data_IF_854912798414
#
_entry.id   IF_854912798414
#
_cell.length_a   1.000
_cell.length_b   1.000
_cell.length_c   1.000
_cell.angle_alpha   90.00
_cell.angle_beta   90.00
_cell.angle_gamma   90.00
#
_symmetry.space_group_name_H-M   'P 1'
#
loop_
_entity.id
_entity.type
_entity.pdbx_description
1 polymer ?
#
# COMPACT_ATOMS: atom_id res chain seq x y z
N UNK A 1 -13.56 -26.52 15.59
CA UNK A 1 -14.08 -25.40 16.10
C UNK A 1 -14.03 -24.60 17.28
N UNK A 2 -15.16 -25.15 18.42
CA UNK A 2 -15.06 -25.15 19.58
C UNK A 2 -13.69 -24.95 20.39
N UNK A 3 -12.64 -26.21 20.07
CA UNK A 3 -11.84 -26.02 21.04
C UNK A 3 -11.25 -24.73 21.12
N UNK A 4 -10.45 -25.00 19.60
CA UNK A 4 -10.15 -23.51 18.92
C UNK A 4 -9.80 -22.23 19.86
N UNK A 5 -11.21 -21.87 19.58
CA UNK A 5 -11.93 -20.86 20.16
C UNK A 5 -11.48 -20.70 21.82
N UNK A 6 -11.65 -21.71 22.19
CA UNK A 6 -11.56 -21.62 23.82
C UNK A 6 -10.03 -21.57 24.38
N UNK A 7 -9.25 -22.38 23.56
CA UNK A 7 -7.62 -22.17 23.48
C UNK A 7 -7.64 -20.89 23.25
N UNK A 8 -7.79 -20.00 21.90
CA UNK A 8 -7.29 -18.47 21.80
C UNK A 8 -7.91 -17.60 22.92
N UNK A 9 -8.93 -17.54 23.64
CA UNK A 9 -9.34 -17.10 24.34
C UNK A 9 -8.89 -16.96 26.04
N UNK A 10 -8.49 -18.40 26.67
CA UNK A 10 -7.55 -17.96 27.11
C UNK A 10 -6.35 -17.99 27.09
N UNK A 11 -5.44 -18.22 25.91
CA UNK A 11 -4.07 -17.77 25.38
C UNK A 11 -4.45 -15.82 25.59
N UNK A 12 -5.04 -15.25 25.64
CA UNK A 12 -5.55 -14.04 25.04
C UNK A 12 -5.58 -13.48 26.82
N UNK A 13 -6.34 -13.82 27.90
CA UNK A 13 -6.85 -13.93 29.45
C UNK A 13 -5.38 -13.95 29.72
N UNK A 14 -4.02 -14.65 29.41
CA UNK A 14 -2.83 -15.41 29.88
C UNK A 14 -2.07 -14.01 29.67
N UNK A 15 -1.83 -13.30 28.16
CA UNK A 15 -1.09 -12.59 28.00
C UNK A 15 -1.51 -10.94 28.36
N UNK A 16 -3.14 -11.10 28.68
CA UNK A 16 -3.44 -9.88 29.35
C UNK A 16 -2.83 -9.51 30.94
N UNK A 17 -3.04 -10.86 31.52
CA UNK A 17 -2.26 -11.06 32.66
C UNK A 17 -0.93 -10.83 32.84
N UNK A 18 -0.13 -11.05 31.90
CA UNK A 18 1.43 -11.18 31.87
C UNK A 18 1.60 -9.55 31.80
N UNK A 19 1.00 -9.06 30.58
CA UNK A 19 1.21 -7.65 29.91
C UNK A 19 0.59 -6.51 31.67
N UNK A 20 -0.23 -6.95 32.47
CA UNK A 20 -0.40 -6.44 33.57
C UNK A 20 0.01 -6.58 34.70
N UNK A 21 0.14 -7.76 35.43
CA UNK A 21 1.93 -8.15 36.15
C UNK A 21 3.24 -7.84 35.57
N UNK A 22 3.73 -7.66 34.80
CA UNK A 22 4.94 -7.00 33.96
C UNK A 22 5.20 -5.47 34.81
N UNK A 23 6.69 -5.69 35.09
CA UNK A 23 7.09 -4.80 36.00
C UNK A 23 7.44 -3.74 35.05
N UNK A 24 6.83 -2.11 35.13
CA UNK A 24 6.78 -1.04 34.12
C UNK A 24 5.37 -0.79 33.28
N UNK A 25 4.18 -1.39 33.63
CA UNK A 25 2.74 -1.06 32.79
C UNK A 25 3.16 0.54 33.06
N UNK A 26 3.69 1.52 31.75
CA UNK A 26 3.55 2.62 32.15
C UNK A 26 2.45 3.24 31.54
N UNK A 27 1.69 4.38 31.74
CA UNK A 27 0.73 5.14 31.91
C UNK A 27 0.17 4.91 30.47
N UNK A 28 0.39 5.00 29.28
CA UNK A 28 0.13 4.61 27.89
C UNK A 28 -0.23 3.45 28.05
N UNK A 29 0.51 2.40 28.35
CA UNK A 29 -0.63 0.78 28.46
C UNK A 29 -1.56 0.87 29.12
N UNK A 30 -1.57 1.23 30.64
CA UNK A 30 -2.41 1.24 31.33
C UNK A 30 -3.75 1.74 30.31
N UNK A 31 -3.58 3.09 29.97
CA UNK A 31 -4.79 3.67 29.60
C UNK A 31 -5.67 3.04 28.19
N UNK A 32 -4.34 2.20 27.45
CA UNK A 32 -5.02 1.41 26.43
C UNK A 32 -5.57 0.65 26.53
N UNK A 33 -5.37 -0.56 27.48
CA UNK A 33 -6.25 -1.27 28.39
C UNK A 33 -7.67 -1.08 28.75
N UNK A 34 -7.22 -0.03 29.88
CA UNK A 34 -8.38 0.52 30.56
C UNK A 34 -9.55 0.82 29.32
N UNK A 35 -9.12 1.29 28.50
CA UNK A 35 -9.93 2.06 26.97
C UNK A 35 -10.38 0.48 26.24
N UNK A 36 -9.56 -0.32 25.92
CA UNK A 36 -10.08 -1.75 25.48
C UNK A 36 -11.09 -2.48 26.30
N UNK A 37 -11.09 -2.19 27.69
CA UNK A 37 -11.80 -3.20 28.40
C UNK A 37 -13.16 -1.98 28.66
N UNK A 38 -13.03 -0.57 28.71
CA UNK A 38 -14.43 -0.20 28.35
C UNK A 38 -15.17 -0.02 27.08
N UNK A 39 -14.68 -0.33 26.04
CA UNK A 39 -14.93 -0.45 25.14
C UNK A 39 -14.62 1.15 24.18
N UNK A 40 -14.10 1.82 24.62
CA UNK A 40 -14.15 3.18 24.34
C UNK A 40 -12.74 2.74 23.03
N UNK A 41 -12.18 2.29 23.16
CA UNK A 41 -11.02 1.95 21.56
C UNK A 41 -11.31 1.67 20.82
N UNK A 42 -12.52 1.34 20.28
CA UNK A 42 -13.39 1.20 19.32
C UNK A 42 -13.34 2.66 18.60
N UNK A 43 -12.56 3.46 17.77
CA UNK A 43 -12.98 4.56 17.47
C UNK A 43 -13.55 3.89 16.25
N UNK A 44 -15.00 4.41 15.68
CA UNK A 44 -15.69 3.85 14.33
C UNK A 44 -15.12 4.64 13.49
N UNK A 45 -13.99 4.56 12.75
CA UNK A 45 -13.79 4.59 11.72
C UNK A 45 -14.93 5.38 10.29
N UNK A 46 -15.48 4.94 10.63
CA UNK A 46 -16.40 5.56 9.51
C UNK A 46 -17.76 6.16 10.32
N UNK A 47 -18.10 7.08 9.94
CA UNK A 47 -18.81 8.15 10.89
C UNK A 47 -20.11 7.59 10.67
N UNK A 48 -21.51 7.92 11.63
CA UNK A 48 -22.89 7.80 11.28
C UNK A 48 -23.26 7.77 9.69
N UNK A 49 -24.34 6.46 8.94
CA UNK A 49 -24.34 7.42 8.21
C UNK A 49 -26.06 7.16 7.62
N UNK A 50 -26.36 7.85 7.13
CA UNK A 50 -28.06 8.69 7.12
C UNK A 50 -28.46 7.53 5.58
N UNK A 51 -29.48 6.95 5.87
CA UNK A 51 -30.49 6.42 5.20
C UNK A 51 -31.29 7.32 4.46
N UNK A 52 -32.14 6.56 3.27
CA UNK A 52 -32.85 7.09 2.44
C UNK A 52 -34.51 7.20 3.27
N UNK A 53 -34.77 6.61 4.66
CA UNK A 53 -35.76 6.84 5.42
C UNK A 53 -35.45 8.38 6.31
N UNK A 54 -34.11 8.84 6.00
CA UNK A 54 -33.86 9.74 6.91
C UNK A 54 -33.42 8.96 8.18
N UNK A 55 -33.49 7.66 8.58
CA UNK A 55 -32.60 7.20 10.04
C UNK A 55 -30.80 7.28 9.62
N UNK A 56 -30.66 6.91 10.68
CA UNK A 56 -28.73 6.98 10.77
C UNK A 56 -28.52 5.70 11.04
N UNK A 57 -27.76 4.98 10.43
CA UNK A 57 -26.50 3.91 10.64
C UNK A 57 -25.33 4.29 11.56
N UNK A 58 -25.76 4.05 12.99
CA UNK A 58 -24.55 4.13 13.73
C UNK A 58 -23.48 3.02 14.22
N UNK A 59 -23.90 1.73 13.74
CA UNK A 59 -23.39 0.79 14.59
C UNK A 59 -22.76 0.09 13.20
N UNK A 60 -21.45 -0.77 13.28
CA UNK A 60 -20.21 -0.93 12.35
C UNK A 60 -21.22 -2.14 11.24
N UNK A 61 -22.17 -2.89 12.00
CA UNK A 61 -23.04 -3.94 11.32
C UNK A 61 -23.96 -3.08 9.92
N UNK A 62 -24.96 -2.36 11.08
CA UNK A 62 -25.71 -1.78 10.43
C UNK A 62 -24.98 -0.31 9.07
N UNK A 63 -23.75 -0.11 9.38
CA UNK A 63 -22.81 0.44 8.27
C UNK A 63 -22.88 -0.20 6.93
N UNK A 64 -21.96 -1.47 7.58
CA UNK A 64 -21.71 -2.56 6.38
C UNK A 64 -22.84 -3.05 5.80
N UNK A 65 -24.13 -3.17 6.33
CA UNK A 65 -25.49 -4.35 5.54
C UNK A 65 -25.46 -2.53 4.65
N UNK A 66 -25.57 -1.50 5.21
CA UNK A 66 -26.20 -0.50 4.06
C UNK A 66 -25.28 -0.13 3.14
N UNK A 67 -24.26 -0.25 3.15
CA UNK A 67 -23.45 0.15 2.01
C UNK A 67 -23.11 -1.30 1.13
N UNK A 68 -23.23 -2.57 1.90
CA UNK A 68 -23.54 -3.63 0.44
C UNK A 68 -24.83 -3.64 0.04
N UNK A 69 -25.83 -3.03 0.27
CA UNK A 69 -26.61 -3.11 -0.31
C UNK A 69 -27.06 -2.20 -1.52
N UNK A 70 -26.64 -0.66 -1.31
CA UNK A 70 -26.08 0.31 -1.70
C UNK A 70 -25.01 0.15 -3.18
N UNK A 71 -24.41 -0.92 -2.85
CA UNK A 71 -23.05 -1.43 -3.96
C UNK A 71 -23.90 -2.59 -4.65
N UNK A 72 -24.91 -3.43 -4.37
CA UNK A 72 -25.26 -3.79 -4.84
C UNK A 72 -26.19 -3.27 -5.77
N UNK A 73 -26.83 -2.58 -5.57
CA UNK A 73 -27.96 -1.66 -6.26
C UNK A 73 -27.12 -0.95 -7.32
N UNK A 74 -25.81 -0.15 -7.17
CA UNK A 74 -25.26 0.74 -7.99
C UNK A 74 -24.28 -0.62 -9.03
N UNK A 75 -24.06 -1.08 -8.48
CA UNK A 75 -23.65 -2.44 -9.46
C UNK A 75 -24.01 -2.95 -10.32
N UNK A 76 -25.53 -3.08 -10.36
CA UNK A 76 -26.27 -3.77 -11.51
C UNK A 76 -26.14 -2.90 -12.99
N UNK A 77 -25.49 -4.25 -13.67
CA UNK A 77 -25.57 -3.87 -15.24
C UNK A 77 -26.68 -4.19 -15.85
N UNK A 78 -27.42 -3.49 -15.90
CA UNK A 78 -29.11 -3.81 -16.65
C UNK A 78 -28.61 -4.62 -18.39
N UNK A 79 -28.00 -4.70 -18.62
CA UNK A 79 -27.28 -4.71 -20.08
C UNK A 79 -26.02 -5.79 -20.42
N UNK A 80 -26.00 -6.74 -19.63
CA UNK A 80 -24.53 -6.77 -19.04
C UNK A 80 -23.83 -7.73 -20.39
N UNK A 81 -24.61 -8.30 -21.83
CA UNK A 81 -24.35 -8.35 -23.12
C UNK A 81 -24.15 -6.96 -23.77
N UNK A 82 -24.54 -5.81 -23.65
CA UNK A 82 -24.27 -4.90 -24.20
C UNK A 82 -22.49 -4.50 -24.47
N UNK A 83 -22.02 -4.14 -25.20
CA UNK A 83 -20.34 -3.36 -24.68
C UNK A 83 -21.09 -2.20 -24.19
N UNK A 84 -19.77 -2.06 -23.09
CA UNK A 84 -19.92 -0.69 -22.32
C UNK A 84 -20.02 0.56 -23.23
N UNK A 85 -20.63 1.37 -22.63
CA UNK A 85 -20.62 2.84 -23.57
C UNK A 85 -19.37 3.52 -24.05
N UNK A 86 -18.92 3.56 -25.21
CA UNK A 86 -17.71 3.82 -25.51
C UNK A 86 -17.71 5.55 -24.99
N UNK A 87 -17.14 6.17 -23.45
CA UNK A 87 -16.76 7.17 -23.67
C UNK A 87 -15.59 7.87 -25.03
N UNK A 88 -16.11 8.77 -24.91
CA UNK A 88 -15.50 9.57 -26.18
C UNK A 88 -14.20 9.59 -25.24
N UNK A 89 -12.87 9.27 -25.48
CA UNK A 89 -11.44 10.02 -25.13
C UNK A 89 -11.55 11.75 -25.14
N UNK A 90 -11.76 12.27 -24.07
CA UNK A 90 -12.26 13.45 -23.65
C UNK A 90 -10.50 13.69 -23.59
N UNK A 91 -9.22 13.74 -24.34
CA UNK A 91 -7.87 14.20 -24.33
C UNK A 91 -7.98 15.45 -24.91
N UNK A 92 -7.32 16.42 -24.19
CA UNK A 92 -6.73 17.78 -24.91
C UNK A 92 -5.28 17.52 -25.84
N UNK A 93 -4.63 16.89 -24.81
CA UNK A 93 -3.32 17.16 -25.72
C UNK A 93 -2.84 15.68 -25.54
N UNK A 94 -2.31 14.89 -26.93
CA UNK A 94 -2.03 13.39 -27.06
C UNK A 94 -0.66 13.82 -26.65
N UNK A 95 0.31 12.45 -26.07
CA UNK A 95 1.79 12.95 -26.28
C UNK A 95 1.88 11.78 -27.50
N UNK A 96 2.67 12.22 -28.68
CA UNK A 96 2.77 11.75 -30.21
C UNK A 96 4.27 11.47 -29.91
N UNK A 97 5.00 11.99 -28.92
CA UNK A 97 6.42 11.91 -29.16
C UNK A 97 7.07 11.82 -28.08
N UNK A 98 8.12 11.07 -27.59
CA UNK A 98 8.77 10.95 -26.28
C UNK A 98 10.06 11.02 -26.61
N UNK A 99 11.16 12.08 -26.53
CA UNK A 99 12.39 11.86 -27.06
C UNK A 99 13.03 11.72 -25.72
N UNK A 100 14.28 10.75 -25.50
CA UNK A 100 15.02 10.02 -24.62
C UNK A 100 16.28 10.61 -24.66
N UNK A 101 17.27 11.37 -23.68
CA UNK A 101 18.68 11.43 -23.98
C UNK A 101 19.39 10.72 -23.24
N UNK A 102 20.42 10.14 -23.44
CA UNK A 102 21.49 9.27 -22.88
C UNK A 102 21.69 9.88 -21.55
N UNK A 103 22.10 11.05 -21.18
CA UNK A 103 22.30 12.16 -19.90
C UNK A 103 21.01 11.58 -19.17
N UNK A 104 19.61 11.76 -19.69
CA UNK A 104 18.54 11.38 -18.93
C UNK A 104 17.98 9.92 -18.32
N UNK A 105 18.66 9.32 -18.98
CA UNK A 105 18.95 7.81 -18.85
C UNK A 105 19.73 7.36 -17.57
N UNK A 106 20.86 8.18 -17.87
CA UNK A 106 22.26 8.15 -16.79
C UNK A 106 21.68 8.31 -15.76
N UNK A 107 21.30 9.56 -15.51
CA UNK A 107 20.30 9.96 -14.15
C UNK A 107 20.21 9.65 -13.24
N UNK A 108 18.48 8.59 -14.40
CA UNK A 108 18.21 8.09 -13.63
C UNK A 108 18.41 6.59 -13.25
N UNK A 109 19.66 6.12 -13.91
CA UNK A 109 20.10 4.90 -13.70
C UNK A 109 20.89 5.17 -12.56
N UNK A 110 21.54 6.15 -12.17
CA UNK A 110 22.52 6.98 -10.58
C UNK A 110 21.52 7.08 -9.76
N UNK A 111 20.36 7.55 -9.42
CA UNK A 111 19.18 8.13 -9.05
C UNK A 111 18.68 6.56 -7.90
N UNK A 112 18.69 5.12 -9.00
CA UNK A 112 17.98 4.04 -8.65
C UNK A 112 18.26 3.86 -7.40
N UNK A 113 17.17 3.22 -6.54
CA UNK A 113 16.83 2.61 -5.16
C UNK A 113 17.36 1.07 -5.47
N UNK A 114 18.72 0.80 -5.13
CA UNK A 114 18.84 -0.47 -5.12
C UNK A 114 18.51 -1.58 -4.10
N UNK A 115 17.49 -0.98 -2.87
CA UNK A 115 16.83 -1.35 -1.98
C UNK A 115 15.32 -1.85 -2.03
N UNK A 116 14.89 -1.64 -3.58
CA UNK A 116 14.03 -2.39 -4.48
C UNK A 116 13.34 -3.97 -4.93
N UNK A 117 12.74 -4.31 -4.77
CA UNK A 117 12.49 -5.32 -5.31
C UNK A 117 13.49 -5.58 -6.89
N UNK A 118 13.65 -7.07 -6.90
CA UNK A 118 13.47 -7.91 -8.87
C UNK A 118 12.38 -7.53 -9.28
N UNK A 119 12.37 -6.94 -10.42
CA UNK A 119 11.14 -7.49 -11.46
C UNK A 119 10.99 -8.47 -11.66
N UNK A 120 10.08 -8.80 -12.91
CA UNK A 120 9.52 -10.54 -13.54
C UNK A 120 10.65 -10.62 -14.57
N UNK A 121 11.44 -10.22 -14.89
CA UNK A 121 12.49 -9.53 -15.44
C UNK A 121 13.67 -9.93 -15.43
N UNK A 122 14.09 -10.60 -13.65
CA UNK A 122 15.15 -10.69 -13.19
C UNK A 122 16.52 -9.76 -12.83
N UNK A 123 16.25 -8.76 -13.78
CA UNK A 123 17.03 -7.35 -13.84
C UNK A 123 16.77 -6.93 -12.60
N UNK A 124 17.93 -6.99 -11.47
CA UNK A 124 18.14 -6.23 -10.01
C UNK A 124 18.57 -4.33 -10.29
N UNK A 125 17.90 -3.51 -9.38
CA UNK A 125 18.12 -2.63 -9.46
C UNK A 125 19.69 -2.49 -9.40
N UNK A 126 20.18 -3.31 -8.37
CA UNK A 126 22.30 -2.78 -8.06
C UNK A 126 22.78 -3.20 -9.54
N UNK A 127 22.33 -4.09 -10.47
CA UNK A 127 22.74 -4.42 -11.85
C UNK A 127 22.91 -2.75 -12.83
N UNK A 128 21.36 -2.52 -12.93
CA UNK A 128 21.22 -1.43 -13.73
C UNK A 128 21.85 -0.01 -13.07
N UNK A 129 22.26 0.15 -11.71
CA UNK A 129 23.21 1.23 -11.18
C UNK A 129 24.45 1.44 -11.45
N UNK A 130 24.77 0.26 -11.53
CA UNK A 130 26.55 0.13 -12.06
C UNK A 130 26.59 0.10 -13.20
N UNK A 131 25.69 -0.23 -14.10
CA UNK A 131 25.80 0.58 -15.74
C UNK A 131 25.41 1.82 -15.99
N UNK A 132 25.50 2.38 -15.21
CA UNK A 132 25.50 3.41 -15.44
C UNK A 132 26.69 4.19 -15.32
N UNK A 133 27.71 3.57 -14.51
CA UNK A 133 29.10 4.17 -14.82
C UNK A 133 30.06 3.46 -16.00
N UNK A 134 29.41 2.47 -16.07
CA UNK A 134 30.61 1.74 -17.17
C UNK A 134 30.23 2.27 -18.69
N UNK A 135 29.72 3.65 -18.74
CA UNK A 135 30.10 4.41 -19.91
C UNK A 135 30.75 5.24 -20.14
N UNK A 136 31.52 5.13 -19.27
CA UNK A 136 33.20 6.35 -19.23
C UNK A 136 34.04 5.48 -20.25
N UNK A 137 33.57 5.65 -21.18
CA UNK A 137 35.06 5.61 -22.51
C UNK A 137 36.39 5.21 -21.90
N UNK A 138 36.73 3.79 -22.47
CA UNK A 138 38.24 3.00 -22.13
C UNK A 138 38.84 3.78 -23.03
N UNK A 139 39.91 5.16 -23.43
CA UNK A 139 40.06 6.06 -24.51
C UNK A 139 40.88 6.61 -24.14
N UNK A 140 41.81 7.03 -23.01
CA UNK A 140 42.72 7.70 -22.93
C UNK A 140 43.72 7.77 -21.98
N UNK A 141 44.73 6.52 -22.66
CA UNK A 141 45.89 6.25 -22.25
C UNK A 141 47.14 6.36 -22.96
N UNK A 142 47.40 7.60 -22.94
CA UNK A 142 48.46 8.16 -23.81
C UNK A 142 50.16 7.37 -23.76
N UNK A 143 50.13 6.39 -24.98
CA UNK A 143 51.68 5.82 -24.49
C UNK A 143 52.50 6.75 -24.68
N UNK A 144 53.63 6.77 -23.69
CA UNK A 144 54.91 8.33 -23.71
C UNK A 144 55.97 7.13 -24.52
N UNK A 145 56.14 8.17 -24.91
CA UNK A 145 57.42 7.81 -26.14
C UNK A 145 58.88 7.79 -25.25
N UNK A 146 59.53 6.53 -25.62
CA UNK A 146 60.63 6.10 -25.01
C UNK A 146 61.83 6.53 -26.05
N UNK A 147 62.94 7.54 -25.63
CA UNK A 147 63.87 8.00 -25.96
C UNK A 147 64.80 6.11 -25.28
N UNK A 148 65.04 5.69 -25.95
CA UNK A 148 67.47 5.49 -26.76
C UNK A 148 67.30 5.24 -27.65
#
# INVERSE_FOLDING_TARGET
MVATCKWAMNRSEEDLKKKLRGPGVGNKTWWSLVKEKQGTSCQDVIPPLTRQDGTVATSSKEKAQLLATLFAEKMRVEHPHLPPTSLAQQCEEIVIEVKVTQMQVERLLRELNIKKATGPDDVSPQILKRCASSHQNPGSGGGSRAQI
#
